data_IF_247836237336
#
_entry.id   IF_247836237336
#
_cell.length_a   1.000
_cell.length_b   1.000
_cell.length_c   1.000
_cell.angle_alpha   90.00
_cell.angle_beta   90.00
_cell.angle_gamma   90.00
#
_symmetry.space_group_name_H-M   'P 1'
#
loop_
_entity.id
_entity.type
_entity.pdbx_description
1 polymer ?
#
# COMPACT_ATOMS: atom_id res chain seq x y z
N UNK A 1 18.19 -12.60 7.90
CA UNK A 1 18.58 -11.96 8.12
C UNK A 1 18.04 -11.52 9.49
N UNK A 2 19.02 -11.30 10.69
CA UNK A 2 18.64 -11.15 12.00
C UNK A 2 18.34 -10.17 12.46
N UNK A 3 17.43 -9.31 11.59
CA UNK A 3 16.99 -8.12 12.03
C UNK A 3 15.82 -8.10 13.10
N UNK A 4 15.38 -8.18 13.94
CA UNK A 4 13.86 -8.23 14.53
C UNK A 4 13.13 -7.05 13.90
N UNK A 5 12.11 -6.81 13.59
CA UNK A 5 11.33 -6.32 13.93
C UNK A 5 10.25 -5.18 14.67
N UNK A 6 11.43 -5.23 15.75
CA UNK A 6 11.27 -4.51 17.11
C UNK A 6 10.67 -3.35 17.24
N UNK A 7 11.03 -2.18 15.95
CA UNK A 7 9.76 -0.76 15.65
C UNK A 7 8.65 -1.65 15.74
N UNK A 8 8.17 -2.66 15.37
CA UNK A 8 6.60 -2.82 15.04
C UNK A 8 6.08 -3.43 15.98
N UNK A 9 7.00 -3.66 16.84
CA UNK A 9 6.55 -4.59 18.57
C UNK A 9 6.10 -3.52 19.39
N UNK A 10 7.18 -2.39 19.10
CA UNK A 10 6.42 -1.14 20.19
C UNK A 10 5.44 -0.60 19.86
N UNK A 11 5.09 -0.22 18.22
CA UNK A 11 3.61 0.10 18.16
C UNK A 11 2.50 -0.74 18.28
N UNK A 12 2.31 -1.80 18.27
CA UNK A 12 1.73 -2.89 18.74
C UNK A 12 1.32 -3.01 20.06
N UNK A 13 1.76 -1.94 21.08
CA UNK A 13 1.57 -1.28 22.54
C UNK A 13 0.75 -0.62 22.37
N UNK A 14 0.43 0.14 21.37
CA UNK A 14 -0.65 1.44 20.85
C UNK A 14 -1.90 0.69 20.38
N UNK A 15 -3.09 1.04 20.82
CA UNK A 15 -4.28 0.97 20.17
C UNK A 15 -4.00 1.26 18.13
N UNK A 16 -5.03 0.66 17.96
CA UNK A 16 -4.85 1.10 16.29
C UNK A 16 -5.12 2.53 15.62
N UNK A 17 -6.46 2.86 16.94
CA UNK A 17 -7.16 4.02 16.71
C UNK A 17 -5.64 5.07 17.01
N UNK A 18 -4.88 5.06 17.40
CA UNK A 18 -3.82 5.67 17.96
C UNK A 18 -2.47 5.85 17.16
N UNK A 19 -2.60 5.01 16.13
CA UNK A 19 -1.50 4.60 15.30
C UNK A 19 -2.31 5.27 13.82
N UNK A 20 -3.14 5.40 13.74
CA UNK A 20 -3.80 5.08 12.31
C UNK A 20 -3.46 7.23 11.83
N UNK A 21 -3.03 7.06 10.22
CA UNK A 21 -2.37 8.19 10.01
C UNK A 21 -3.58 9.28 10.26
N UNK A 22 -3.86 10.23 10.23
CA UNK A 22 -4.46 11.83 10.11
C UNK A 22 -4.37 12.17 8.36
N UNK A 23 -5.33 11.52 7.91
CA UNK A 23 -5.55 11.66 6.35
C UNK A 23 -6.56 12.66 5.55
N UNK A 24 -6.60 13.36 6.75
CA UNK A 24 -8.06 14.18 6.78
C UNK A 24 -8.24 15.06 5.45
N UNK A 25 -6.31 15.51 5.00
CA UNK A 25 -6.52 16.83 3.76
C UNK A 25 -5.44 15.88 2.48
N UNK A 26 -5.72 14.98 2.56
CA UNK A 26 -4.85 13.98 1.97
C UNK A 26 -6.50 13.16 0.92
N UNK A 27 -5.10 13.08 -0.61
CA UNK A 27 -5.74 13.40 -1.95
C UNK A 27 -4.53 12.60 -2.84
N UNK A 28 -4.73 11.29 -2.38
CA UNK A 28 -3.85 10.00 -3.44
C UNK A 28 -4.64 9.30 -2.75
N UNK A 29 -4.34 7.50 -3.87
CA UNK A 29 -4.64 6.65 -3.76
C UNK A 29 -4.87 5.60 -2.69
N UNK A 30 -3.99 5.55 -2.00
CA UNK A 30 -3.55 4.66 -0.98
C UNK A 30 -4.89 5.20 0.38
N UNK A 31 -4.64 6.78 0.43
CA UNK A 31 -5.43 7.25 1.67
C UNK A 31 -7.37 7.22 0.78
N UNK A 32 -7.72 7.08 0.01
CA UNK A 32 -8.86 6.59 -0.61
C UNK A 32 -9.50 5.37 0.34
N UNK A 33 -8.15 4.60 0.18
CA UNK A 33 -8.55 2.49 0.69
C UNK A 33 -8.27 2.65 2.06
N UNK A 34 -7.15 3.37 2.55
CA UNK A 34 -6.98 3.24 3.40
C UNK A 34 -8.39 3.41 4.63
N UNK A 35 -9.06 2.81 5.64
CA UNK A 35 -9.33 2.73 6.58
C UNK A 35 -9.46 2.42 8.13
N UNK A 36 -9.71 2.88 9.03
CA UNK A 36 -9.50 1.95 10.52
C UNK A 36 -9.47 0.83 10.75
N UNK A 37 -10.50 0.23 10.33
CA UNK A 37 -10.82 -1.24 10.03
C UNK A 37 -9.66 -1.71 9.49
N UNK A 38 -9.47 -1.32 7.80
CA UNK A 38 -8.34 -2.34 7.22
C UNK A 38 -6.84 -2.32 7.65
N UNK A 39 -6.46 -0.78 8.29
CA UNK A 39 -5.24 -0.25 8.86
C UNK A 39 -5.21 -1.53 10.36
N UNK A 40 -6.13 -1.78 11.12
CA UNK A 40 -6.28 -2.49 12.33
C UNK A 40 -5.66 -3.65 11.78
N UNK A 41 -6.86 -4.42 10.45
CA UNK A 41 -6.57 -5.73 10.69
C UNK A 41 -5.16 -6.56 9.92
N UNK A 42 -4.23 -4.93 9.18
CA UNK A 42 -2.94 -5.46 8.68
C UNK A 42 -1.71 -4.93 9.21
N UNK A 43 -1.50 -3.68 10.42
CA UNK A 43 -1.06 -3.20 10.85
C UNK A 43 -0.13 -4.38 11.56
N UNK A 44 -0.20 -5.79 11.79
CA UNK A 44 0.28 -6.49 12.74
C UNK A 44 0.89 -7.45 11.76
N UNK A 45 1.19 -7.19 10.38
CA UNK A 45 1.49 -8.08 9.32
C UNK A 45 2.98 -7.59 9.36
N UNK A 46 3.42 -8.71 8.51
CA UNK A 46 4.93 -8.17 7.94
C UNK A 46 5.14 -9.36 6.91
N UNK A 47 5.79 -8.54 5.89
CA UNK A 47 6.84 -9.48 4.65
C UNK A 47 7.34 -10.61 5.44
N UNK A 48 8.04 -12.00 4.58
CA UNK A 48 9.29 -12.26 4.99
C UNK A 48 10.39 -11.38 5.22
N UNK A 49 10.39 -10.48 4.38
CA UNK A 49 11.67 -9.41 4.68
C UNK A 49 11.43 -8.41 5.89
N UNK A 50 10.37 -8.36 6.76
CA UNK A 50 9.98 -7.92 7.78
C UNK A 50 9.60 -6.13 7.08
N UNK A 51 9.04 -6.16 5.95
CA UNK A 51 8.26 -4.78 5.05
C UNK A 51 6.87 -5.00 5.95
N UNK A 52 6.31 -3.88 6.90
CA UNK A 52 5.18 -3.38 7.55
C UNK A 52 4.10 -2.41 6.78
N UNK A 53 3.04 -2.84 7.10
CA UNK A 53 1.87 -1.52 6.60
C UNK A 53 3.04 -0.38 6.52
N UNK A 54 2.94 0.31 7.57
CA UNK A 54 3.33 1.19 7.83
C UNK A 54 4.18 1.76 6.34
N UNK A 55 5.30 1.38 6.29
CA UNK A 55 6.67 0.88 5.28
C UNK A 55 5.94 1.05 4.00
N UNK A 56 4.63 0.74 3.64
CA UNK A 56 3.53 0.57 2.38
C UNK A 56 3.77 1.88 2.02
N UNK A 57 3.16 2.72 3.66
CA UNK A 57 1.80 3.68 3.40
C UNK A 57 2.86 5.03 3.41
N UNK A 58 3.74 4.73 3.90
CA UNK A 58 4.62 6.17 4.40
C UNK A 58 4.67 7.61 3.44
N UNK A 59 4.99 6.91 2.57
CA UNK A 59 5.16 7.97 1.01
C UNK A 59 3.58 8.58 1.05
N UNK A 60 2.71 8.10 0.78
CA UNK A 60 1.30 8.99 1.19
C UNK A 60 0.84 9.44 2.48
N UNK A 61 1.34 9.36 3.51
CA UNK A 61 1.34 9.82 4.55
C UNK A 61 1.99 11.01 4.78
N UNK A 62 3.21 10.92 4.45
CA UNK A 62 3.84 12.21 3.99
C UNK A 62 3.97 13.39 3.07
N UNK A 63 3.65 12.81 1.93
CA UNK A 63 2.81 13.34 0.64
C UNK A 63 1.29 13.45 0.88
N UNK A 64 0.61 14.60 0.58
CA UNK A 64 -0.65 14.69 0.99
C UNK A 64 -1.06 14.67 -0.09
N UNK A 65 -0.52 15.07 -1.39
CA UNK A 65 -1.25 14.93 -2.69
C UNK A 65 -0.42 15.66 -3.20
N UNK A 66 -0.68 15.73 -4.72
CA UNK A 66 -0.21 17.18 -5.77
C UNK A 66 -1.23 17.60 -6.15
N UNK A 67 -1.05 18.83 -6.59
CA UNK A 67 -2.47 19.65 -7.18
C UNK A 67 -2.96 19.69 -7.96
N UNK A 68 -2.02 19.04 -9.03
CA UNK A 68 -2.67 18.20 -10.76
C UNK A 68 -2.76 17.24 -10.94
N UNK A 69 -1.91 16.06 -10.12
CA UNK A 69 -1.62 14.54 -10.07
C UNK A 69 -2.34 13.58 -9.17
N UNK A 70 -3.23 12.23 -9.19
CA UNK A 70 -3.05 12.08 -8.05
C UNK A 70 -2.03 10.62 -8.28
N UNK A 71 -1.75 11.06 -7.02
CA UNK A 71 -0.52 10.10 -6.75
C UNK A 71 -0.77 8.23 -5.90
N UNK A 72 0.26 7.79 -6.19
CA UNK A 72 -0.88 6.50 -5.37
C UNK A 72 -0.86 6.63 -3.97
N UNK A 73 0.29 6.67 -3.93
CA UNK A 73 0.67 6.98 -2.12
C UNK A 73 0.97 5.75 -1.09
N UNK A 74 1.39 4.85 -1.86
CA UNK A 74 2.15 3.32 -1.03
C UNK A 74 2.79 2.48 -2.30
N UNK A 75 4.07 2.07 -1.66
CA UNK A 75 4.88 1.22 -2.26
C UNK A 75 5.04 -0.34 -1.70
N UNK A 76 5.73 -1.01 -2.82
CA UNK A 76 6.11 -2.02 -2.09
C UNK A 76 7.09 -2.23 -1.77
N UNK A 77 7.83 -2.97 -0.75
CA UNK A 77 9.15 -2.91 -0.33
C UNK A 77 9.84 -4.35 -0.61
N UNK A 78 8.69 -5.55 -1.21
CA UNK A 78 8.99 -6.67 -1.82
C UNK A 78 7.83 -7.28 -2.89
N UNK A 79 8.22 -8.31 -3.27
CA UNK A 79 7.60 -8.91 -4.26
C UNK A 79 6.15 -9.57 -3.09
N UNK A 80 5.85 -10.10 -2.06
CA UNK A 80 5.69 -10.62 -0.94
C UNK A 80 4.61 -9.23 -0.50
N UNK A 81 4.79 -8.22 -0.71
CA UNK A 81 4.15 -7.14 -0.11
C UNK A 81 2.43 -6.89 -1.09
N UNK A 82 2.54 -6.89 -2.44
CA UNK A 82 1.26 -7.49 -2.98
C UNK A 82 0.49 -8.48 -2.38
N UNK A 83 1.28 -9.24 -1.75
CA UNK A 83 -0.14 -10.71 -1.25
C UNK A 83 -0.10 -10.30 0.17
N UNK A 84 0.98 -9.69 1.05
CA UNK A 84 0.49 -9.35 2.51
C UNK A 84 -0.49 -8.59 2.52
N UNK A 85 -0.39 -7.25 1.63
CA UNK A 85 -0.85 -6.10 1.99
C UNK A 85 -2.29 -6.09 0.59
N UNK A 86 -2.82 -7.09 -0.24
CA UNK A 86 -3.65 -6.77 -1.10
C UNK A 86 -4.98 -6.52 -0.70
N UNK A 87 -5.20 -6.68 0.64
CA UNK A 87 -6.41 -5.73 0.78
C UNK A 87 -6.55 -4.10 0.66
N UNK A 88 -5.11 -3.63 0.59
CA UNK A 88 -4.82 -2.15 0.29
C UNK A 88 -4.49 -2.13 -1.32
N UNK A 89 -3.43 -2.85 -1.29
CA UNK A 89 -3.05 -2.79 -3.23
C UNK A 89 -4.21 -3.07 -4.33
N UNK A 90 -4.94 -4.25 -4.10
CA UNK A 90 -6.23 -4.59 -4.95
C UNK A 90 -7.15 -3.49 -5.48
N UNK A 91 -7.82 -2.87 -4.25
CA UNK A 91 -8.44 -1.36 -4.52
C UNK A 91 -7.44 -0.61 -5.21
N UNK A 92 -6.10 -0.11 -4.86
CA UNK A 92 -5.57 1.02 -5.20
C UNK A 92 -5.19 0.90 -6.88
N UNK A 93 -4.78 -0.56 -7.05
CA UNK A 93 -4.63 -0.73 -8.46
C UNK A 93 -5.61 -0.94 -9.36
N UNK A 94 -6.80 -1.39 -9.15
CA UNK A 94 -8.18 -1.19 -9.48
C UNK A 94 -8.44 0.18 -9.70
N UNK A 95 -8.41 1.14 -8.41
CA UNK A 95 -8.68 2.47 -9.34
C UNK A 95 -7.42 3.61 -10.23
N UNK A 96 -6.52 3.44 -9.67
CA UNK A 96 -5.32 3.90 -10.45
C UNK A 96 -5.49 3.12 -11.65
N UNK A 97 -5.65 1.66 -12.16
CA UNK A 97 -5.31 1.15 -13.36
C UNK A 97 -6.67 1.23 -14.11
N UNK A 98 -8.32 1.86 -14.00
CA UNK A 98 -8.76 2.16 -14.82
C UNK A 98 -9.90 1.18 -14.16
N UNK A 99 -10.16 0.79 -13.40
CA UNK A 99 -11.17 -0.54 -13.33
C UNK A 99 -10.24 -2.10 -13.15
N UNK A 100 -9.18 -2.03 -13.04
CA UNK A 100 -8.22 -3.29 -13.29
C UNK A 100 -8.60 -4.75 -12.12
N UNK A 101 -9.20 -5.40 -12.32
CA UNK A 101 -10.04 -6.46 -10.68
C UNK A 101 -8.68 -7.37 -10.71
N UNK A 102 -8.82 -7.82 -9.44
CA UNK A 102 -8.16 -8.75 -8.88
C UNK A 102 -8.15 -9.99 -9.93
N UNK A 103 -8.78 -10.50 -10.41
CA UNK A 103 -9.00 -11.58 -11.49
C UNK A 103 -8.89 -11.44 -12.80
N UNK A 104 -8.66 -9.99 -13.05
CA UNK A 104 -7.77 -10.04 -14.44
C UNK A 104 -6.53 -9.97 -14.52
N UNK A 105 -5.94 -10.68 -15.56
CA UNK A 105 -4.63 -11.47 -15.89
C UNK A 105 -3.77 -10.16 -16.84
N UNK A 106 -2.59 -9.55 -16.61
CA UNK A 106 -1.54 -8.77 -17.04
C UNK A 106 -1.01 -9.60 -18.41
N UNK A 107 -0.92 -8.85 -19.97
CA UNK A 107 -1.20 -9.60 -21.19
C UNK A 107 0.58 -8.97 -21.05
N UNK A 108 1.71 -9.51 -21.53
CA UNK A 108 2.91 -9.02 -21.82
C UNK A 108 2.86 -9.68 -23.70
N UNK A 109 3.28 -8.64 -24.23
CA UNK A 109 3.69 -8.71 -25.88
C UNK A 109 5.09 -7.43 -26.20
N UNK A 110 6.33 -8.34 -26.21
CA UNK A 110 7.83 -7.83 -25.81
C UNK A 110 7.72 -8.23 -27.37
N UNK A 111 7.28 -8.20 -28.71
CA UNK A 111 7.99 -8.34 -29.69
C UNK A 111 7.05 -6.71 -30.37
N UNK A 112 8.79 -6.16 -30.52
CA UNK A 112 8.81 -4.96 -31.37
C UNK A 112 7.95 -4.61 -32.49
N UNK A 113 7.72 -5.51 -33.36
CA UNK A 113 7.42 -5.70 -34.89
C UNK A 113 5.89 -5.26 -34.51
N UNK A 114 5.14 -5.35 -33.20
CA UNK A 114 3.23 -5.36 -33.24
C UNK A 114 3.28 -4.07 -32.63
N UNK A 115 4.08 -3.01 -32.75
CA UNK A 115 3.74 -1.63 -32.77
C UNK A 115 3.23 -0.80 -33.85
N UNK A 116 2.24 -0.06 -33.92
CA UNK A 116 1.46 0.60 -34.58
C UNK A 116 2.04 1.85 -34.96
#
# INVERSE_FOLDING_TARGET
MPFSSTHNKHKLKFSAEEEFPDLSKHNNHMAKVLTPELYKRLRDKETPSGFTLDDVIQTGVDNPGHPFIMTVGCVAGDEESYEVFKDLFDPVIQDRHGGYKPTDKHRTDLNHENLK
#
